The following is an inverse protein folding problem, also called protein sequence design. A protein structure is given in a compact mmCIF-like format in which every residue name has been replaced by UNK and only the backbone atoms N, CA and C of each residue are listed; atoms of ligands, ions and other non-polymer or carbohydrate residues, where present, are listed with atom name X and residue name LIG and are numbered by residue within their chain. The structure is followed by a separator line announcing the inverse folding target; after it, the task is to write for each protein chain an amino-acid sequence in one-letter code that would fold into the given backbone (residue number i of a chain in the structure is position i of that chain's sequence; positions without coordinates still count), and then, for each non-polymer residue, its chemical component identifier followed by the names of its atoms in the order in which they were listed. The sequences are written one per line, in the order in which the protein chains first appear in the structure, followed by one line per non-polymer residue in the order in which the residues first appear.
data_IF_236289222392
#
_entry.id   IF_236289222392
#
_cell.length_a   1.000
_cell.length_b   1.000
_cell.length_c   1.000
_cell.angle_alpha   90.00
_cell.angle_beta   90.00
_cell.angle_gamma   90.00
#
_symmetry.space_group_name_H-M   'P 1'
#
loop_
_entity.id
_entity.type
_entity.pdbx_description
1 polymer ?
#
# COMPACT_ATOMS: atom_id res chain seq x y z
N UNK A 1 -39.46 -56.77 -22.78
CA UNK A 1 -39.97 -56.83 -21.18
C UNK A 1 -38.68 -55.57 -20.81
N UNK A 2 -39.53 -54.59 -21.17
CA UNK A 2 -40.37 -53.27 -20.27
C UNK A 2 -39.33 -52.53 -19.29
N UNK A 3 -39.18 -51.54 -19.59
CA UNK A 3 -38.81 -50.27 -18.63
C UNK A 3 -37.81 -50.24 -18.28
N UNK A 4 -37.68 -49.03 -17.55
CA UNK A 4 -37.14 -47.73 -17.99
C UNK A 4 -36.03 -46.76 -18.22
N UNK A 5 -35.68 -45.71 -18.81
CA UNK A 5 -36.13 -44.74 -19.05
C UNK A 5 -35.56 -43.30 -18.21
N UNK A 6 -34.78 -42.94 -18.30
CA UNK A 6 -34.73 -40.84 -18.18
C UNK A 6 -33.79 -40.60 -17.55
N UNK A 7 -33.08 -39.64 -18.10
CA UNK A 7 -32.72 -38.35 -17.90
C UNK A 7 -33.06 -37.59 -16.37
N UNK A 8 -32.59 -36.71 -15.39
CA UNK A 8 -32.87 -35.94 -14.94
C UNK A 8 -31.95 -34.57 -14.18
N UNK A 9 -31.22 -33.94 -14.36
CA UNK A 9 -30.46 -33.11 -13.99
C UNK A 9 -31.19 -32.43 -12.66
N UNK A 10 -30.43 -32.70 -11.07
CA UNK A 10 -30.75 -31.23 -10.18
C UNK A 10 -29.33 -31.24 -9.53
N UNK A 11 -28.89 -30.17 -9.60
CA UNK A 11 -27.90 -28.97 -8.08
C UNK A 11 -28.38 -29.62 -6.75
N UNK A 12 -27.34 -30.01 -6.23
CA UNK A 12 -27.18 -29.54 -5.01
C UNK A 12 -26.01 -28.80 -3.98
N UNK A 13 -26.35 -27.41 -3.89
CA UNK A 13 -25.00 -26.62 -2.94
C UNK A 13 -25.92 -26.70 -1.87
N UNK A 14 -25.63 -26.95 -1.11
CA UNK A 14 -25.69 -26.60 0.45
C UNK A 14 -25.71 -27.50 1.67
N UNK A 15 -24.62 -27.49 2.42
CA UNK A 15 -24.50 -28.41 3.64
C UNK A 15 -23.08 -27.73 4.50
N UNK A 16 -22.88 -26.73 5.17
CA UNK A 16 -21.97 -25.94 6.09
C UNK A 16 -23.18 -25.43 7.33
N UNK A 17 -23.63 -26.08 8.44
CA UNK A 17 -23.89 -25.26 9.22
C UNK A 17 -22.87 -26.26 10.49
N UNK A 18 -22.41 -25.44 11.21
CA UNK A 18 -22.35 -25.39 12.22
C UNK A 18 -21.04 -25.20 13.17
N UNK A 19 -21.12 -23.39 13.40
CA UNK A 19 -20.29 -23.21 14.77
C UNK A 19 -21.08 -21.59 15.41
N UNK A 20 -21.58 -22.14 16.30
CA UNK A 20 -21.96 -21.32 17.26
C UNK A 20 -21.21 -21.14 18.40
N UNK A 21 -20.64 -19.53 18.95
CA UNK A 21 -19.91 -19.65 20.15
C UNK A 21 -21.22 -18.79 21.41
N UNK A 22 -20.96 -19.45 22.43
CA UNK A 22 -21.90 -19.28 23.39
C UNK A 22 -21.87 -17.73 24.05
N UNK A 23 -22.84 -16.98 24.00
CA UNK A 23 -23.05 -15.68 25.31
C UNK A 23 -22.64 -15.51 26.63
N UNK A 24 -21.96 -14.78 26.80
CA UNK A 24 -22.51 -14.08 28.27
C UNK A 24 -22.49 -12.53 28.47
N UNK A 25 -23.69 -12.21 28.86
CA UNK A 25 -24.14 -11.12 29.72
C UNK A 25 -23.70 -9.62 29.55
N UNK A 26 -23.78 -8.63 28.91
CA UNK A 26 -24.70 -7.59 29.14
C UNK A 26 -24.82 -6.66 27.61
N UNK A 27 -26.61 -6.40 28.03
CA UNK A 27 -27.54 -6.16 27.28
C UNK A 27 -27.16 -4.72 26.35
N UNK A 28 -27.84 -4.49 24.93
CA UNK A 28 -28.91 -4.20 24.91
C UNK A 28 -29.05 -4.59 23.49
N UNK A 29 -30.06 -4.98 22.48
CA UNK A 29 -30.41 -5.61 21.08
C UNK A 29 -30.27 -4.86 20.03
N UNK A 30 -29.61 -5.51 19.22
CA UNK A 30 -29.79 -5.14 17.59
C UNK A 30 -31.10 -5.26 17.08
N UNK A 31 -31.76 -4.33 17.09
CA UNK A 31 -33.29 -4.73 16.23
C UNK A 31 -33.28 -3.75 14.91
N UNK A 32 -34.28 -3.87 14.11
CA UNK A 32 -34.12 -3.57 13.00
C UNK A 32 -34.99 -2.31 12.59
N UNK A 33 -34.92 -1.09 11.92
CA UNK A 33 -35.47 -0.21 11.50
C UNK A 33 -35.14 0.20 9.93
N UNK A 34 -35.30 -1.01 8.98
CA UNK A 34 -35.59 -0.33 7.64
C UNK A 34 -37.03 0.70 7.80
N UNK A 35 -36.84 1.88 7.45
CA UNK A 35 -38.15 2.80 6.79
C UNK A 35 -37.14 4.54 6.72
N UNK A 36 -37.06 4.54 5.34
CA UNK A 36 -37.50 5.90 4.29
C UNK A 36 -36.60 7.07 5.38
N UNK A 37 -35.33 7.74 4.55
CA UNK A 37 -35.44 8.77 4.66
C UNK A 37 -34.65 9.18 3.38
N UNK A 38 -36.20 9.85 2.68
CA UNK A 38 -35.98 10.52 1.74
C UNK A 38 -36.41 11.58 2.01
N UNK A 39 -35.59 12.92 1.20
CA UNK A 39 -35.77 14.38 1.17
C UNK A 39 -36.04 15.00 2.35
N UNK A 40 -34.53 15.92 2.67
CA UNK A 40 -34.30 17.14 2.91
C UNK A 40 -32.80 17.34 2.19
N UNK A 41 -32.93 18.59 1.82
CA UNK A 41 -32.08 19.28 0.87
C UNK A 41 -31.12 19.68 1.83
N UNK A 42 -29.54 18.89 2.14
CA UNK A 42 -28.89 19.36 1.78
C UNK A 42 -27.90 19.83 0.70
N UNK A 43 -28.20 21.08 0.08
CA UNK A 43 -27.53 21.30 -0.98
C UNK A 43 -26.07 20.89 -0.58
N UNK A 44 -25.66 20.09 -2.08
CA UNK A 44 -24.36 19.73 -2.22
C UNK A 44 -23.18 21.31 -1.59
N UNK A 45 -22.85 21.80 -0.83
CA UNK A 45 -22.07 22.22 -0.62
C UNK A 45 -21.10 22.09 -1.67
N UNK A 46 -21.29 23.37 -2.67
CA UNK A 46 -20.46 23.59 -4.17
C UNK A 46 -18.78 24.20 -3.17
N UNK A 47 -18.35 23.33 -3.51
CA UNK A 47 -16.95 23.38 -2.87
C UNK A 47 -16.03 24.49 -4.60
N UNK A 48 -15.67 25.68 -4.35
CA UNK A 48 -15.74 26.36 -5.21
C UNK A 48 -14.29 25.49 -5.65
N UNK A 49 -14.12 25.50 -7.82
CA UNK A 49 -12.89 24.71 -8.14
C UNK A 49 -11.63 25.36 -7.65
N UNK A 50 -11.83 26.85 -7.43
CA UNK A 50 -10.62 27.86 -6.96
C UNK A 50 -10.07 27.42 -6.00
N UNK A 51 -10.61 26.73 -4.50
CA UNK A 51 -9.40 27.04 -3.69
C UNK A 51 -8.29 25.35 -4.10
N UNK A 52 -8.27 24.64 -5.28
CA UNK A 52 -7.35 23.89 -5.19
C UNK A 52 -5.95 23.76 -5.93
N UNK A 53 -6.11 25.33 -6.49
CA UNK A 53 -4.64 25.28 -7.61
C UNK A 53 -3.80 24.97 -7.10
N UNK A 54 -3.14 25.07 -5.65
CA UNK A 54 -1.70 25.40 -5.16
C UNK A 54 -1.55 24.37 -4.03
N UNK A 55 -2.02 23.15 -3.54
CA UNK A 55 -1.98 22.59 -2.71
C UNK A 55 -0.32 21.84 -2.76
N UNK A 56 0.51 22.41 -2.05
CA UNK A 56 1.84 21.80 -1.53
C UNK A 56 1.92 20.33 -0.44
N UNK A 57 2.52 19.69 -0.95
CA UNK A 57 2.82 18.38 0.03
C UNK A 57 3.65 19.17 1.23
N UNK A 58 3.59 18.76 2.41
CA UNK A 58 4.31 18.86 3.58
C UNK A 58 5.58 18.08 3.90
N UNK A 59 6.66 18.28 4.48
CA UNK A 59 7.65 17.80 4.26
C UNK A 59 7.38 16.38 4.67
N UNK A 60 6.25 16.11 5.91
CA UNK A 60 5.88 14.43 6.08
C UNK A 60 5.50 13.97 5.14
N UNK A 61 3.84 14.68 4.22
CA UNK A 61 3.27 14.25 2.83
C UNK A 61 4.91 13.49 1.83
N UNK A 62 6.05 14.62 2.00
CA UNK A 62 6.86 14.21 1.19
C UNK A 62 7.88 12.94 0.78
N UNK A 63 8.21 13.12 2.27
CA UNK A 63 8.47 11.28 2.78
C UNK A 63 7.75 10.00 2.81
N UNK A 64 6.55 10.34 3.03
CA UNK A 64 5.64 9.14 2.72
C UNK A 64 5.44 8.92 1.03
N UNK A 65 5.39 10.26 0.29
CA UNK A 65 5.78 9.81 -1.32
C UNK A 65 6.82 9.51 -1.38
N UNK A 66 7.97 9.57 -1.25
CA UNK A 66 9.00 8.95 -1.62
C UNK A 66 9.27 7.70 -1.54
N UNK A 67 8.65 7.01 -0.06
CA UNK A 67 8.44 6.07 0.39
C UNK A 67 7.46 5.14 -0.41
N UNK A 68 6.56 5.58 -0.65
CA UNK A 68 5.74 5.06 -1.79
C UNK A 68 6.12 4.65 -3.09
N UNK A 69 6.62 5.31 -3.15
CA UNK A 69 6.97 5.54 -4.85
C UNK A 69 8.58 4.35 -4.89
N UNK A 70 9.16 4.13 -3.99
CA UNK A 70 9.59 2.66 -3.91
C UNK A 70 9.55 1.68 -3.80
N UNK A 71 8.30 1.79 -2.94
CA UNK A 71 7.40 0.79 -2.58
C UNK A 71 5.77 0.53 -3.15
N UNK A 72 4.71 0.21 -3.20
CA UNK A 72 3.66 0.20 -3.66
C UNK A 72 2.69 1.22 -4.18
N UNK A 73 3.04 2.41 -3.94
CA UNK A 73 2.76 3.43 -4.60
C UNK A 73 3.04 3.89 -5.96
N UNK A 74 1.93 4.57 -6.51
CA UNK A 74 2.50 4.61 -8.16
C UNK A 74 2.08 6.47 -8.58
N UNK A 75 2.34 6.95 -9.37
CA UNK A 75 1.83 7.92 -9.49
C UNK A 75 1.37 7.60 -11.20
N UNK A 76 0.28 8.39 -11.73
CA UNK A 76 -0.86 8.07 -12.87
C UNK A 76 -0.34 9.78 -13.70
N UNK A 77 -0.06 9.64 -14.76
CA UNK A 77 -0.09 11.09 -15.77
C UNK A 77 -1.44 11.00 -16.06
N UNK A 78 -1.90 11.87 -16.27
CA UNK A 78 -3.79 12.07 -16.35
C UNK A 78 -3.21 13.32 -17.64
N UNK A 79 -2.58 14.39 -17.92
CA UNK A 79 -2.08 15.55 -18.57
C UNK A 79 -1.24 15.34 -19.37
N UNK A 80 -0.78 14.57 -19.92
CA UNK A 80 0.83 14.77 -20.52
C UNK A 80 1.59 14.69 -19.96
N UNK A 81 1.83 14.31 -18.73
CA UNK A 81 2.99 14.05 -17.79
C UNK A 81 3.14 16.09 -17.02
N UNK A 82 2.00 16.46 -17.73
CA UNK A 82 1.70 17.89 -16.69
C UNK A 82 1.14 18.07 -15.62
N UNK A 83 0.50 16.89 -15.04
CA UNK A 83 -0.28 16.38 -13.78
C UNK A 83 0.10 14.67 -13.62
N UNK A 84 -0.08 14.65 -12.35
CA UNK A 84 0.29 13.22 -11.79
C UNK A 84 -1.17 13.19 -10.97
N UNK A 85 -1.28 11.91 -10.29
CA UNK A 85 -2.25 11.32 -9.17
C UNK A 85 -1.51 10.10 -8.69
N UNK A 86 -1.09 10.37 -6.90
CA UNK A 86 -1.39 9.19 -6.75
C UNK A 86 -2.07 7.98 -5.93
N UNK A 87 -1.53 7.19 -6.61
CA UNK A 87 -2.60 5.80 -6.56
C UNK A 87 -1.89 4.61 -5.20
N UNK A 88 -2.08 4.78 -4.07
CA UNK A 88 -1.94 3.65 -3.55
C UNK A 88 -3.15 2.12 -2.94
N UNK A 89 -2.93 1.27 -3.42
CA UNK A 89 -3.68 -0.36 -3.26
C UNK A 89 -2.56 -0.95 -2.57
N UNK A 90 -3.66 -1.66 -1.77
CA UNK A 90 -2.93 -2.63 -0.99
C UNK A 90 -4.08 -4.25 -1.03
N UNK A 91 -3.51 -5.42 -0.51
CA UNK A 91 -4.47 -5.99 0.16
C UNK A 91 -5.62 -5.37 1.22
N UNK A 92 -6.66 -6.09 1.21
CA UNK A 92 -6.98 -5.90 2.31
C UNK A 92 -6.97 -6.31 4.13
N UNK A 93 -5.95 -6.83 3.87
CA UNK A 93 -5.57 -7.86 4.76
C UNK A 93 -4.33 -6.26 6.21
N UNK A 94 -4.33 -4.95 5.14
CA UNK A 94 -3.36 -4.30 5.42
C UNK A 94 -4.41 -2.47 5.44
N UNK A 95 -5.73 -2.94 5.62
CA UNK A 95 -6.96 -1.86 5.44
C UNK A 95 -6.00 -0.48 6.18
N UNK A 96 -6.02 -0.79 7.89
CA UNK A 96 -5.20 0.16 8.40
C UNK A 96 -4.40 0.87 7.93
N UNK A 97 -3.17 0.31 7.41
CA UNK A 97 -2.28 1.26 6.34
C UNK A 97 -2.76 1.89 5.67
N UNK A 98 -3.47 1.41 4.59
CA UNK A 98 -4.23 2.33 4.08
C UNK A 98 -5.09 3.26 4.22
N UNK A 99 -5.99 3.00 5.16
CA UNK A 99 -6.57 4.33 6.04
C UNK A 99 -5.80 5.75 7.01
N UNK A 100 -4.92 5.52 7.09
CA UNK A 100 -3.64 5.98 7.77
C UNK A 100 -2.83 6.73 6.69
N UNK A 101 -2.60 6.39 5.70
CA UNK A 101 -2.31 6.73 4.32
C UNK A 101 -3.35 7.40 3.04
N UNK A 102 -4.62 6.90 3.39
CA UNK A 102 -5.37 8.13 3.34
C UNK A 102 -5.85 9.43 3.97
N UNK A 103 -5.63 9.27 5.45
CA UNK A 103 -6.22 10.44 6.44
C UNK A 103 -4.75 11.38 6.26
N UNK A 104 -3.22 11.38 5.70
CA UNK A 104 -2.13 11.73 5.36
C UNK A 104 -2.42 12.80 3.87
N UNK A 105 -3.21 11.96 3.14
CA UNK A 105 -3.17 12.68 1.67
C UNK A 105 -4.75 13.24 1.82
N UNK A 106 -5.43 13.30 2.51
CA UNK A 106 -7.10 13.80 2.92
C UNK A 106 -7.30 15.19 2.08
N UNK A 107 -6.42 15.81 1.95
CA UNK A 107 -6.84 17.01 1.35
C UNK A 107 -6.70 16.87 -0.28
N UNK A 108 -5.52 16.17 -0.55
CA UNK A 108 -5.81 15.52 -2.23
C UNK A 108 -6.59 14.75 -2.36
N UNK A 109 -7.80 14.66 -1.58
CA UNK A 109 -8.72 13.08 -1.91
C UNK A 109 -10.49 13.83 -1.60
N UNK A 110 -10.99 13.03 -2.46
CA UNK A 110 -12.48 14.07 -2.32
C UNK A 110 -13.39 12.88 -2.96
N UNK A 111 -13.36 11.66 -2.55
CA UNK A 111 -13.58 10.54 -2.25
C UNK A 111 -13.07 9.18 -1.17
N UNK A 112 -14.23 8.90 -0.89
CA UNK A 112 -13.55 7.68 0.37
C UNK A 112 -12.81 6.31 -0.49
N UNK A 113 -11.67 5.69 0.59
CA UNK A 113 -11.15 4.19 0.40
C UNK A 113 -11.99 2.81 -0.29
N UNK A 114 -11.86 3.16 -1.47
CA UNK A 114 -12.58 2.02 -2.39
C UNK A 114 -12.16 0.78 -1.84
N UNK A 115 -13.14 0.02 -2.13
CA UNK A 115 -12.86 -1.67 -1.73
C UNK A 115 -13.17 -2.28 -2.92
N UNK A 116 -12.65 -3.13 -3.39
CA UNK A 116 -12.31 -4.00 -4.46
C UNK A 116 -12.07 -5.43 -4.93
N UNK A 117 -12.67 -6.49 -5.45
CA UNK A 117 -12.39 -7.83 -5.49
C UNK A 117 -11.32 -7.34 -6.57
N UNK A 118 -10.24 -8.38 -7.26
CA UNK A 118 -9.20 -8.65 -8.08
C UNK A 118 -9.10 -10.08 -8.31
N UNK A 119 -9.43 -10.68 -9.40
CA UNK A 119 -9.12 -12.10 -9.71
C UNK A 119 -7.75 -11.87 -10.67
N UNK A 120 -6.65 -13.51 -10.08
CA UNK A 120 -5.33 -13.84 -10.49
C UNK A 120 -5.76 -14.98 -10.50
N UNK A 121 -5.30 -15.50 -11.59
CA UNK A 121 -5.19 -16.89 -11.73
C UNK A 121 -6.35 -17.90 -11.46
N UNK A 122 -7.64 -16.77 -11.44
CA UNK A 122 -8.80 -18.02 -10.65
C UNK A 122 -9.10 -18.15 -9.39
N UNK A 123 -8.17 -17.28 -8.70
CA UNK A 123 -8.81 -17.04 -7.38
C UNK A 123 -8.75 -15.38 -7.21
N UNK A 124 -10.09 -15.19 -6.61
CA UNK A 124 -10.42 -13.60 -5.99
C UNK A 124 -9.50 -13.18 -4.66
N UNK A 125 -9.10 -11.79 -4.69
CA UNK A 125 -8.58 -10.90 -3.66
C UNK A 125 -8.85 -10.03 -3.20
N UNK A 126 -9.53 -9.62 -2.48
CA UNK A 126 -9.99 -8.25 -1.43
C UNK A 126 -8.77 -7.18 -1.35
N UNK A 127 -9.29 -5.89 -1.84
CA UNK A 127 -8.12 -5.19 -2.31
C UNK A 127 -8.59 -3.95 -1.68
N UNK A 128 -8.16 -3.08 -1.17
CA UNK A 128 -8.30 -1.95 -0.95
C UNK A 128 -7.25 -0.64 -1.04
N UNK A 129 -7.74 0.72 -1.33
CA UNK A 129 -7.38 1.86 -1.91
C UNK A 129 -7.91 2.80 -1.82
N UNK A 130 -6.95 3.96 -2.52
CA UNK A 130 -7.21 5.43 -2.85
C UNK A 130 -7.13 6.06 -3.92
N UNK A 131 -7.30 7.21 -4.28
CA UNK A 131 -6.51 7.38 -5.70
C UNK A 131 -6.57 9.65 -4.89
N UNK A 132 -5.76 9.77 -5.24
CA UNK A 132 -5.53 11.62 -5.32
C UNK A 132 -6.30 12.23 -6.74
N UNK A 133 -6.98 13.29 -6.59
CA UNK A 133 -7.06 13.93 -7.76
C UNK A 133 -5.33 14.39 -8.32
N UNK A 134 -5.78 14.96 -9.61
CA UNK A 134 -4.35 15.19 -10.58
C UNK A 134 -3.82 16.13 -9.95
N UNK A 135 -2.25 16.59 -9.87
CA UNK A 135 -1.74 17.86 -9.32
C UNK A 135 -0.51 17.94 -9.91
N UNK A 136 0.18 19.29 -10.39
CA UNK A 136 1.20 19.45 -10.64
C UNK A 136 2.71 19.29 -9.55
N UNK A 137 2.11 19.21 -7.97
CA UNK A 137 2.68 19.08 -7.01
C UNK A 137 3.65 17.83 -6.98
N UNK A 138 3.15 16.97 -7.61
CA UNK A 138 3.54 15.35 -7.75
C UNK A 138 4.70 15.34 -8.89
N UNK A 139 4.35 16.26 -9.90
CA UNK A 139 5.19 16.32 -11.05
C UNK A 139 6.72 15.95 -10.64
N UNK A 140 7.15 16.87 -10.02
CA UNK A 140 8.63 16.61 -9.68
C UNK A 140 9.07 15.16 -9.45
N UNK A 141 8.32 14.52 -8.67
CA UNK A 141 8.64 13.27 -7.80
C UNK A 141 8.27 12.06 -9.30
N UNK A 142 7.72 12.26 -9.68
CA UNK A 142 7.29 11.49 -11.18
C UNK A 142 8.18 11.45 -11.98
N UNK A 143 8.72 12.72 -12.48
CA UNK A 143 10.16 13.01 -13.24
C UNK A 143 11.17 12.42 -12.79
N UNK A 144 11.64 12.32 -11.53
CA UNK A 144 12.87 11.58 -10.31
C UNK A 144 12.55 10.35 -10.84
N UNK A 145 11.21 9.79 -10.15
CA UNK A 145 10.90 8.25 -10.19
C UNK A 145 10.78 7.13 -11.34
N UNK A 146 10.29 7.57 -12.57
CA UNK A 146 10.27 7.08 -13.92
C UNK A 146 10.98 7.31 -14.69
N UNK A 147 11.83 6.93 -15.49
CA UNK A 147 11.88 6.67 -16.88
C UNK A 147 11.48 5.88 -17.97
N UNK A 148 11.30 5.86 -18.80
CA UNK A 148 9.96 5.31 -19.36
C UNK A 148 8.81 4.45 -19.25
N UNK A 149 8.48 4.92 -18.51
CA UNK A 149 7.02 4.68 -17.58
C UNK A 149 8.09 3.32 -16.68
N UNK A 150 9.21 3.48 -16.36
CA UNK A 150 9.12 2.16 -15.85
C UNK A 150 9.88 2.88 -14.08
N UNK A 151 9.99 2.71 -13.05
CA UNK A 151 10.27 2.74 -11.93
C UNK A 151 11.92 2.93 -11.98
N UNK A 152 12.15 3.95 -11.58
CA UNK A 152 13.93 3.79 -11.34
C UNK A 152 14.09 4.63 -10.00
N UNK A 153 15.77 4.39 -9.45
CA UNK A 153 16.12 5.00 -8.62
C UNK A 153 16.70 6.39 -8.91
N UNK A 154 16.41 7.31 -8.32
CA UNK A 154 16.99 8.58 -8.85
C UNK A 154 18.73 9.05 -8.76
N UNK A 155 18.86 9.90 -9.21
CA UNK A 155 20.27 10.39 -8.71
C UNK A 155 20.48 11.13 -7.51
N UNK A 156 19.03 11.78 -7.61
CA UNK A 156 18.72 12.69 -6.39
C UNK A 156 17.92 11.39 -4.98
N UNK A 157 18.17 10.17 -4.70
CA UNK A 157 17.49 9.23 -3.58
C UNK A 157 18.36 9.78 -2.69
N UNK A 158 20.03 10.18 -2.37
CA UNK A 158 20.49 10.47 -1.19
C UNK A 158 19.55 11.86 -0.65
N UNK A 159 19.13 12.44 -1.24
CA UNK A 159 18.97 13.29 -0.89
C UNK A 159 17.15 13.08 -0.58
N UNK A 160 16.28 12.72 -1.24
CA UNK A 160 14.97 11.98 -0.76
C UNK A 160 14.93 11.04 0.42
N UNK A 161 15.74 10.31 0.46
CA UNK A 161 15.35 9.22 1.13
C UNK A 161 15.73 9.85 2.75
N UNK A 162 14.33 9.56 3.52
CA UNK A 162 14.70 9.85 5.23
C UNK A 162 14.15 8.62 5.47
N UNK A 163 14.95 8.42 7.43
CA UNK A 163 13.84 7.51 8.04
C UNK A 163 12.43 7.23 7.76
N UNK A 164 11.93 8.22 7.43
CA UNK A 164 10.18 7.87 7.35
C UNK A 164 9.64 6.95 6.27
N UNK A 165 10.57 7.33 4.78
CA UNK A 165 10.69 7.46 3.45
C UNK A 165 10.66 5.80 3.84
N UNK A 166 12.37 5.44 4.23
CA UNK A 166 12.36 4.06 4.70
C UNK A 166 11.72 2.96 5.33
N UNK A 167 10.97 4.02 6.09
CA UNK A 167 10.10 3.02 6.77
C UNK A 167 8.76 2.57 6.09
N UNK A 168 8.21 3.43 5.52
CA UNK A 168 7.22 3.60 4.48
C UNK A 168 7.65 2.38 3.11
N UNK A 169 8.60 2.36 2.55
CA UNK A 169 9.25 1.45 1.82
C UNK A 169 8.69 -0.07 2.49
N UNK A 170 9.50 -0.17 3.73
CA UNK A 170 9.59 -1.44 4.51
C UNK A 170 8.50 -1.80 4.46
N UNK A 171 7.30 -0.86 5.18
CA UNK A 171 5.89 -1.53 5.47
C UNK A 171 5.02 -2.28 3.60
N UNK A 172 5.97 -1.36 2.94
CA UNK A 172 5.33 -2.16 1.44
C UNK A 172 5.99 -2.86 1.08
N UNK A 173 7.24 -3.21 0.68
CA UNK A 173 8.37 -4.40 0.39
C UNK A 173 9.05 -5.16 1.79
N UNK A 174 8.59 -4.76 2.72
CA UNK A 174 10.38 -4.82 3.43
C UNK A 174 9.38 -6.61 4.39
N UNK A 175 10.37 -7.11 4.66
CA UNK A 175 10.09 -8.14 5.49
C UNK A 175 10.85 -8.78 6.54
N UNK A 176 10.77 -9.10 7.52
CA UNK A 176 12.27 -9.93 8.89
C UNK A 176 11.81 -11.40 8.17
N UNK A 177 13.20 -11.62 7.96
CA UNK A 177 14.01 -13.14 7.31
C UNK A 177 13.17 -14.49 8.35
N UNK A 178 13.65 -14.00 9.82
CA UNK A 178 13.41 -15.36 10.45
C UNK A 178 14.17 -15.06 11.58
N UNK A 179 13.61 -15.54 12.98
CA UNK A 179 13.78 -15.60 14.18
C UNK A 179 15.89 -16.24 14.55
N UNK A 180 16.22 -17.22 13.48
CA UNK A 180 17.28 -17.37 13.42
C UNK A 180 18.57 -16.32 12.58
N UNK A 181 17.74 -15.64 11.89
CA UNK A 181 18.95 -15.10 10.78
C UNK A 181 18.91 -13.45 11.46
N UNK A 182 17.75 -12.98 12.24
CA UNK A 182 17.73 -11.97 13.02
C UNK A 182 17.99 -10.40 12.14
N UNK A 183 17.76 -10.45 10.65
CA UNK A 183 17.90 -9.28 9.80
C UNK A 183 16.20 -9.21 8.74
N UNK A 184 16.47 -8.33 7.93
CA UNK A 184 15.41 -7.67 6.85
C UNK A 184 15.91 -7.94 5.54
N UNK A 185 14.86 -7.89 4.36
CA UNK A 185 14.93 -8.03 3.23
C UNK A 185 13.88 -6.97 2.65
N UNK A 186 14.42 -6.16 1.74
CA UNK A 186 13.38 -5.59 0.63
C UNK A 186 13.15 -6.31 -0.22
N UNK A 187 12.02 -6.72 -1.03
CA UNK A 187 11.58 -7.19 -2.16
C UNK A 187 11.19 -6.25 -2.89
N UNK A 188 12.34 -5.42 -3.73
CA UNK A 188 12.81 -4.73 -4.82
C UNK A 188 11.84 -5.14 -6.19
N UNK A 189 11.17 -5.52 -6.62
CA UNK A 189 10.69 -6.25 -7.52
C UNK A 189 10.50 -5.11 -8.78
N UNK A 190 11.41 -4.86 -10.12
CA UNK A 190 11.19 -4.10 -11.01
C UNK A 190 12.55 -3.00 -11.11
N UNK A 191 12.85 -3.54 -9.80
CA UNK A 191 14.12 -2.22 -10.03
C UNK A 191 15.63 -3.31 -10.34
N UNK A 192 16.39 -2.53 -11.30
CA UNK A 192 17.74 -3.25 -11.74
C UNK A 192 18.70 -3.00 -10.81
N UNK A 193 19.74 -4.25 -11.24
CA UNK A 193 20.45 -4.25 -10.33
C UNK A 193 21.69 -2.69 -9.59
N UNK A 194 21.84 -2.13 -11.21
CA UNK A 194 22.12 -1.06 -10.95
C UNK A 194 21.86 -0.02 -9.87
N UNK A 195 20.54 0.17 -10.03
CA UNK A 195 19.39 1.09 -9.06
C UNK A 195 19.25 0.12 -7.84
N UNK A 196 19.56 -0.60 -7.59
CA UNK A 196 19.67 -1.12 -5.85
C UNK A 196 21.43 -1.04 -5.56
N UNK A 197 22.18 -0.76 -6.47
CA UNK A 197 23.75 -0.25 -5.99
C UNK A 197 23.76 1.11 -5.95
N UNK A 198 22.73 1.78 -6.24
CA UNK A 198 23.05 3.15 -5.53
C UNK A 198 21.80 3.39 -3.86
N UNK A 199 20.97 2.24 -3.73
CA UNK A 199 20.21 2.35 -2.92
C UNK A 199 21.38 1.76 -1.58
N UNK A 200 21.97 0.64 -2.48
CA UNK A 200 23.24 0.02 -0.97
C UNK A 200 24.41 1.21 -0.32
N UNK A 201 24.69 2.00 -1.63
CA UNK A 201 25.73 3.06 -1.56
C UNK A 201 25.19 4.00 -0.33
N UNK A 202 24.06 4.37 -0.75
CA UNK A 202 23.60 5.91 -0.14
C UNK A 202 22.80 4.79 1.44
N UNK A 203 21.83 4.37 1.74
CA UNK A 203 22.17 3.22 2.74
C UNK A 203 23.19 2.91 3.46
N UNK A 204 24.38 2.30 3.24
CA UNK A 204 25.74 2.57 4.41
C UNK A 204 26.18 4.12 4.07
N UNK A 205 26.60 5.04 3.44
CA UNK A 205 26.92 6.63 3.61
C UNK A 205 25.94 7.17 4.07
N UNK A 206 24.51 7.05 4.35
CA UNK A 206 23.61 8.18 4.96
C UNK A 206 23.74 7.70 6.43
N UNK A 207 23.29 6.28 6.28
CA UNK A 207 22.66 5.42 7.91
C UNK A 207 23.37 4.28 8.57
N UNK A 208 24.58 4.41 7.83
CA UNK A 208 25.67 2.98 8.19
C UNK A 208 25.08 1.90 8.39
N UNK A 209 23.81 1.45 7.49
CA UNK A 209 23.44 0.15 7.05
C UNK A 209 23.77 -0.45 6.11
N UNK A 210 24.35 -1.62 6.04
CA UNK A 210 25.26 -2.38 5.17
C UNK A 210 24.01 -2.97 4.50
N UNK A 211 24.00 -3.37 3.54
CA UNK A 211 23.29 -4.68 2.48
C UNK A 211 24.07 -4.96 1.29
N UNK A 212 23.38 -6.02 0.72
CA UNK A 212 23.70 -7.04 -0.11
C UNK A 212 22.97 -7.13 -1.44
N UNK A 213 23.11 -7.36 -2.25
CA UNK A 213 22.17 -7.57 -3.10
C UNK A 213 21.71 -9.31 -3.76
N UNK A 214 20.71 -9.35 -3.29
CA UNK A 214 20.31 -11.16 -3.42
C UNK A 214 19.50 -10.87 -4.95
N UNK A 215 19.83 -11.98 -5.87
CA UNK A 215 19.09 -12.87 -7.11
C UNK A 215 18.09 -14.01 -6.33
N UNK A 216 16.75 -14.26 -6.14
CA UNK A 216 16.21 -15.15 -6.20
C UNK A 216 15.50 -15.18 -7.23
N UNK A 217 14.90 -15.93 -7.72
CA UNK A 217 13.92 -16.09 -8.88
C UNK A 217 14.02 -15.40 -10.32
N UNK A 218 15.38 -15.04 -11.00
CA UNK A 218 15.58 -13.60 -11.67
C UNK A 218 15.21 -12.00 -10.99
N UNK A 219 14.96 -11.78 -9.57
CA UNK A 219 14.95 -10.84 -9.11
C UNK A 219 15.46 -10.56 -7.92
N UNK A 220 15.64 -8.93 -7.71
CA UNK A 220 17.11 -8.38 -7.27
C UNK A 220 16.26 -8.29 -5.79
N UNK A 221 17.12 -8.40 -4.85
CA UNK A 221 16.47 -8.18 -3.33
C UNK A 221 17.48 -7.63 -2.50
N UNK A 222 17.49 -6.61 -1.38
CA UNK A 222 17.87 -5.74 -0.77
C UNK A 222 18.00 -6.58 0.11
N UNK A 223 19.38 -7.52 1.10
CA UNK A 223 19.39 -7.91 2.00
C UNK A 223 20.39 -7.30 3.48
N UNK A 224 19.24 -6.92 3.98
CA UNK A 224 20.44 -5.76 5.06
C UNK A 224 21.47 -7.29 6.06
N UNK A 225 22.80 -6.82 6.43
CA UNK A 225 23.89 -7.41 6.66
C UNK A 225 23.48 -7.62 8.31
N UNK A 226 23.43 -8.57 9.13
CA UNK A 226 23.17 -8.97 10.52
C UNK A 226 23.72 -8.06 11.38
N UNK A 227 25.13 -7.61 11.22
CA UNK A 227 25.80 -6.17 11.58
C UNK A 227 25.04 -4.74 11.50
N UNK A 228 24.11 -4.56 10.77
CA UNK A 228 23.51 -3.22 10.95
C UNK A 228 22.34 -3.73 11.16
N UNK A 229 21.64 -4.81 10.98
CA UNK A 229 20.28 -5.06 11.32
C UNK A 229 19.30 -4.32 12.02
N UNK A 230 19.85 -4.28 13.61
CA UNK A 230 19.01 -3.26 14.74
C UNK A 230 19.39 -2.13 14.55
N UNK A 231 20.45 -1.67 13.80
CA UNK A 231 20.33 0.12 13.38
C UNK A 231 19.50 -0.24 12.40
N UNK A 232 19.03 -0.71 11.85
CA UNK A 232 17.98 -0.28 10.65
C UNK A 232 16.56 -0.57 11.57
N UNK A 233 16.60 -1.58 12.05
CA UNK A 233 15.32 -1.68 12.99
C UNK A 233 15.15 -0.03 13.53
N UNK A 234 15.95 0.32 14.73
CA UNK A 234 16.10 1.18 15.52
C UNK A 234 15.40 2.59 14.84
N UNK A 235 16.26 2.79 13.59
CA UNK A 235 16.03 3.95 12.62
C UNK A 235 14.69 3.97 11.96
N UNK A 236 14.00 3.00 11.32
CA UNK A 236 12.65 3.14 11.00
C UNK A 236 11.64 2.74 12.33
N UNK A 237 11.57 2.53 13.28
CA UNK A 237 10.52 1.21 14.18
C UNK A 237 9.49 2.97 14.35
N UNK A 238 10.27 3.93 14.74
CA UNK A 238 9.60 4.87 15.62
C UNK A 238 8.21 5.05 14.35
N UNK A 239 8.31 4.85 13.15
CA UNK A 239 7.70 5.39 12.18
C UNK A 239 7.02 4.58 11.99
N UNK A 240 6.96 3.25 12.33
CA UNK A 240 6.15 1.88 11.46
C UNK A 240 4.82 2.13 12.54
N UNK A 241 3.78 2.26 11.53
CA UNK A 241 2.35 2.26 12.27
C UNK A 241 1.84 0.68 13.22
N UNK A 242 1.33 1.02 14.14
CA UNK A 242 0.60 -0.44 14.80
C UNK A 242 0.55 -1.40 14.10
N UNK A 243 -0.18 -1.68 13.28
CA UNK A 243 -0.60 -2.74 11.94
C UNK A 243 -0.30 -3.44 11.37
N UNK A 244 1.44 -2.66 11.16
CA UNK A 244 2.32 -3.20 10.30
C UNK A 244 4.00 -3.60 11.66
N UNK A 245 3.70 -3.39 12.53
CA UNK A 245 4.28 -3.41 13.38
C UNK A 245 5.01 -5.24 13.63
N UNK A 246 4.35 -6.31 12.88
CA UNK A 246 4.14 -7.24 12.65
C UNK A 246 5.85 -7.72 11.78
N UNK A 247 5.85 -6.40 10.73
CA UNK A 247 6.91 -6.77 9.57
C UNK A 247 8.00 -6.55 10.86
N UNK A 248 8.72 -6.25 11.79
CA UNK A 248 9.84 -6.11 12.15
C UNK A 248 10.70 -7.40 13.09
N UNK A 249 9.57 -8.29 12.94
CA UNK A 249 9.86 -9.90 13.72
C UNK A 249 9.92 -9.35 15.46
#
# INVERSE_FOLDING_TARGET
MISADNQQATTNVEVLRDYQPERHASGVPYDIVRTSWRHEGHAKAWRPKTMKKNLKLSQFQRSILVGLLLGDGHLESVTDNKTYRLKVEHSFKQKEYVDWLYGEFKSFITHEPYVKTKSLNGKQFLCCGFTTYSSGTFRFYAQQFYFKRKKIIPKTFAKLIDPLALAIWFMDDGSFKSIHHKTYIIHSVGYTKHDLQIVQKVLEKKFGIKVVLHMQYDRWRIYFLSETADRFKKLIEPYVIPSMKYKLG
#
